data_IF_968685069343
#
_entry.id   IF_968685069343
#
_cell.length_a   1.000
_cell.length_b   1.000
_cell.length_c   1.000
_cell.angle_alpha   90.00
_cell.angle_beta   90.00
_cell.angle_gamma   90.00
#
_symmetry.space_group_name_H-M   'P 1'
#
loop_
_entity.id
_entity.type
_entity.pdbx_description
1 polymer ?
#
# COMPACT_ATOMS: atom_id res chain seq x y z
N UNK A 1 34.79 -36.69 18.33
CA UNK A 1 34.60 -35.91 17.58
C UNK A 1 33.43 -35.00 16.85
N UNK A 2 32.86 -34.00 17.35
CA UNK A 2 31.69 -33.52 17.34
C UNK A 2 31.43 -32.60 16.05
N UNK A 3 31.46 -33.31 15.00
CA UNK A 3 31.09 -32.91 13.40
C UNK A 3 29.63 -31.91 13.60
N UNK A 4 29.77 -30.84 14.45
CA UNK A 4 29.18 -28.95 14.30
C UNK A 4 29.34 -28.46 12.76
N UNK A 5 28.62 -29.21 11.89
CA UNK A 5 28.47 -28.76 11.07
C UNK A 5 28.00 -27.06 9.99
N UNK A 6 29.03 -26.27 10.43
CA UNK A 6 28.03 -24.89 10.19
C UNK A 6 26.66 -24.85 9.18
N UNK A 7 25.71 -25.40 9.54
CA UNK A 7 24.87 -25.12 8.20
C UNK A 7 24.77 -23.20 7.98
N UNK A 8 24.81 -22.66 7.20
CA UNK A 8 24.69 -21.95 6.30
C UNK A 8 22.87 -21.65 6.42
N UNK A 9 22.48 -21.36 7.25
CA UNK A 9 21.11 -21.44 6.72
C UNK A 9 21.13 -19.81 6.35
N UNK A 10 20.47 -18.92 5.35
CA UNK A 10 20.22 -17.85 5.05
C UNK A 10 19.85 -17.02 6.54
N UNK A 11 20.51 -15.92 7.02
CA UNK A 11 20.27 -15.52 8.34
C UNK A 11 19.56 -14.60 7.66
N UNK A 12 17.83 -14.43 8.52
CA UNK A 12 16.87 -13.60 7.79
C UNK A 12 17.84 -11.89 7.95
N UNK A 13 16.94 -11.19 7.14
CA UNK A 13 17.89 -9.53 7.00
C UNK A 13 17.81 -9.27 8.68
N UNK A 14 18.91 -8.33 8.51
CA UNK A 14 18.88 -7.57 10.07
C UNK A 14 17.50 -6.71 10.30
N UNK A 15 16.82 -6.59 9.07
CA UNK A 15 15.50 -5.52 9.03
C UNK A 15 14.20 -6.82 9.84
N UNK A 16 14.60 -7.63 9.20
CA UNK A 16 13.58 -8.19 9.57
C UNK A 16 13.65 -8.93 10.82
N UNK A 17 14.92 -9.21 11.24
CA UNK A 17 15.22 -9.42 12.84
C UNK A 17 14.80 -8.43 13.77
N UNK A 18 15.20 -7.00 13.37
CA UNK A 18 15.19 -6.27 14.60
C UNK A 18 13.49 -5.65 14.51
N UNK A 19 12.88 -5.76 13.23
CA UNK A 19 11.45 -4.67 13.13
C UNK A 19 9.86 -6.17 12.48
N UNK A 20 10.77 -7.51 12.34
CA UNK A 20 9.49 -8.04 11.57
C UNK A 20 9.21 -7.64 10.56
N UNK A 21 8.58 -8.94 9.47
CA UNK A 21 8.19 -8.19 7.98
C UNK A 21 6.49 -6.83 8.02
N UNK A 22 7.27 -5.87 8.36
CA UNK A 22 6.67 -5.22 8.30
C UNK A 22 5.79 -4.66 6.87
N UNK A 23 5.09 -5.17 6.28
CA UNK A 23 4.61 -4.56 4.73
C UNK A 23 3.65 -3.10 4.83
N UNK A 24 4.20 -2.18 3.96
CA UNK A 24 3.55 -0.95 3.65
C UNK A 24 2.50 -1.37 2.46
N UNK A 25 1.35 -0.68 3.02
CA UNK A 25 0.30 -0.97 1.62
C UNK A 25 0.14 0.25 1.63
N UNK A 26 -0.09 0.64 0.11
CA UNK A 26 0.06 2.72 0.20
C UNK A 26 -1.62 2.54 -0.65
N UNK A 27 -2.60 3.46 -0.29
CA UNK A 27 -3.59 3.95 -1.16
C UNK A 27 -3.41 5.23 -1.46
N UNK A 28 -4.26 5.26 -2.74
CA UNK A 28 -4.68 6.71 -3.56
C UNK A 28 -5.74 7.20 -3.49
N UNK A 29 -6.06 8.15 -2.36
CA UNK A 29 -7.38 8.91 -2.03
C UNK A 29 -7.76 9.96 -3.29
N UNK A 30 -9.08 9.84 -3.22
CA UNK A 30 -9.29 10.65 -4.51
C UNK A 30 -10.55 10.91 -4.21
N UNK A 31 -11.00 12.30 -4.09
CA UNK A 31 -12.39 13.15 -3.76
C UNK A 31 -13.33 13.25 -5.41
N UNK A 32 -14.10 13.02 -5.22
CA UNK A 32 -15.44 13.07 -6.16
C UNK A 32 -15.08 14.66 -7.00
N UNK A 33 -14.37 15.53 -6.95
CA UNK A 33 -13.71 16.73 -7.79
C UNK A 33 -12.67 16.03 -8.16
N UNK A 34 -12.34 15.32 -7.96
CA UNK A 34 -11.08 14.52 -8.64
C UNK A 34 -10.71 13.67 -9.73
N UNK A 35 -12.10 13.22 -10.06
CA UNK A 35 -12.96 12.85 -11.34
C UNK A 35 -11.53 12.53 -12.39
N UNK A 36 -10.92 14.03 -12.70
CA UNK A 36 -10.37 13.87 -13.58
C UNK A 36 -9.19 12.96 -13.91
N UNK A 37 -7.82 13.43 -12.35
CA UNK A 37 -6.91 12.45 -11.91
C UNK A 37 -7.23 11.12 -12.09
N UNK A 38 -8.07 10.09 -12.06
CA UNK A 38 -8.94 8.90 -11.84
C UNK A 38 -8.56 8.82 -13.44
N UNK A 39 -9.79 9.45 -14.45
CA UNK A 39 -9.59 9.26 -15.21
C UNK A 39 -7.92 9.08 -16.50
N UNK A 40 -7.31 9.72 -15.95
CA UNK A 40 -6.37 10.29 -16.42
C UNK A 40 -5.16 8.76 -16.00
N UNK A 41 -5.32 8.84 -15.18
CA UNK A 41 -4.43 7.29 -14.87
C UNK A 41 -5.26 5.98 -14.89
N UNK A 42 -6.24 6.07 -15.34
CA UNK A 42 -6.93 5.05 -16.09
C UNK A 42 -6.66 4.83 -18.08
N UNK A 43 -6.86 6.09 -18.51
CA UNK A 43 -6.26 6.34 -19.57
C UNK A 43 -4.40 5.85 -20.01
N UNK A 44 -3.57 6.36 -18.51
CA UNK A 44 -2.10 5.99 -18.96
C UNK A 44 -2.10 4.17 -18.26
N UNK A 45 -2.55 3.53 -17.88
CA UNK A 45 -2.93 2.50 -17.48
C UNK A 45 -3.57 1.61 -19.07
N UNK A 46 -4.24 1.78 -19.90
CA UNK A 46 -4.76 1.27 -20.74
C UNK A 46 -3.50 1.45 -22.22
N UNK A 47 -2.29 2.60 -22.06
CA UNK A 47 -0.99 2.22 -22.91
C UNK A 47 -0.85 1.08 -23.17
N UNK A 48 -0.87 0.84 -24.69
CA UNK A 48 -0.71 -0.90 -24.44
C UNK A 48 1.15 -0.88 -24.91
N UNK A 49 1.81 0.11 -25.50
CA UNK A 49 3.32 0.15 -25.12
C UNK A 49 3.95 0.51 -23.91
N UNK A 50 4.91 -0.06 -23.49
CA UNK A 50 5.40 -0.25 -22.16
C UNK A 50 5.72 1.03 -22.07
N UNK A 51 6.79 1.48 -22.40
CA UNK A 51 7.12 2.95 -22.44
C UNK A 51 6.86 4.15 -22.58
N UNK A 52 5.49 4.25 -23.22
CA UNK A 52 4.93 5.16 -23.31
C UNK A 52 3.67 5.38 -22.63
N UNK A 53 3.21 4.10 -21.75
CA UNK A 53 2.78 3.72 -20.34
C UNK A 53 3.34 4.25 -19.36
N UNK A 54 4.89 4.33 -19.09
CA UNK A 54 5.77 4.53 -18.07
C UNK A 54 5.97 6.25 -18.32
N UNK A 55 5.72 6.40 -19.72
CA UNK A 55 5.84 7.97 -19.72
C UNK A 55 4.29 8.22 -19.09
N UNK A 56 3.43 8.30 -19.77
CA UNK A 56 2.27 8.64 -19.37
C UNK A 56 2.02 8.64 -17.46
N UNK A 57 2.84 7.35 -16.58
CA UNK A 57 2.03 7.40 -15.35
C UNK A 57 3.44 8.25 -15.13
N UNK A 58 4.60 8.60 -15.39
CA UNK A 58 5.36 9.50 -14.92
C UNK A 58 4.76 11.16 -14.70
N UNK A 59 4.30 11.56 -15.72
CA UNK A 59 3.52 12.84 -15.82
C UNK A 59 2.39 13.17 -15.24
N UNK A 60 1.84 12.00 -14.44
CA UNK A 60 1.07 11.69 -13.52
C UNK A 60 1.78 11.43 -11.79
N UNK A 61 3.05 11.35 -11.37
CA UNK A 61 3.92 10.66 -10.49
C UNK A 61 3.47 11.53 -8.96
N UNK A 62 3.57 13.00 -9.86
CA UNK A 62 3.89 14.40 -8.55
C UNK A 62 2.23 14.09 -8.35
N UNK A 63 1.48 13.75 -8.98
CA UNK A 63 -0.37 14.34 -8.10
C UNK A 63 -0.91 13.11 -8.07
N UNK A 64 -0.53 11.63 -8.04
CA UNK A 64 -0.40 10.35 -7.69
C UNK A 64 0.37 10.72 -6.04
N UNK A 65 1.39 11.01 -5.78
CA UNK A 65 1.80 11.07 -4.67
C UNK A 65 1.66 11.79 -3.85
N UNK A 66 1.00 13.06 -3.84
CA UNK A 66 0.08 13.81 -2.98
C UNK A 66 -0.53 13.54 -2.23
N UNK A 67 -1.80 12.52 -2.93
CA UNK A 67 -2.82 11.95 -2.67
C UNK A 67 -2.41 10.22 -2.31
N UNK A 68 -1.30 9.92 -1.73
CA UNK A 68 -1.11 8.58 -1.61
C UNK A 68 -0.80 8.47 0.07
N UNK A 69 -1.31 7.88 0.50
CA UNK A 69 -1.18 7.56 1.97
C UNK A 69 -0.62 6.23 2.02
N UNK A 70 0.24 6.12 2.65
CA UNK A 70 0.94 4.69 3.19
C UNK A 70 0.82 4.31 4.38
N UNK A 71 0.27 3.32 4.77
CA UNK A 71 0.37 2.37 6.68
C UNK A 71 1.23 1.31 6.33
N UNK A 72 1.12 0.71 7.41
CA UNK A 72 2.05 -0.23 7.90
C UNK A 72 0.62 -1.02 8.16
N UNK A 73 1.05 -2.10 7.55
CA UNK A 73 -0.14 -3.31 7.15
C UNK A 73 0.02 -4.60 8.26
N UNK A 74 -0.95 -4.63 9.27
CA UNK A 74 -0.50 -5.74 10.28
C UNK A 74 -0.80 -6.98 9.83
N UNK A 75 -0.52 -7.97 10.60
CA UNK A 75 -0.77 -9.62 9.70
C UNK A 75 -2.15 -9.69 9.64
N UNK A 76 -3.10 -10.63 8.33
CA UNK A 76 -3.79 -10.60 8.18
C UNK A 76 -4.77 -9.06 7.70
N UNK A 77 -3.75 -7.95 6.84
CA UNK A 77 -4.17 -6.76 6.53
C UNK A 77 -4.78 -6.92 4.69
N UNK A 78 -5.77 -6.99 4.79
CA UNK A 78 -6.55 -7.04 3.46
C UNK A 78 -7.08 -5.56 2.40
N UNK A 79 -5.77 -5.37 1.73
CA UNK A 79 -6.49 -3.44 1.31
C UNK A 79 -7.57 -3.55 0.57
N UNK A 80 -7.89 -5.14 -0.36
CA UNK A 80 -9.21 -5.19 -0.95
C UNK A 80 -10.26 -4.73 -0.56
N UNK A 81 -10.53 -5.10 1.59
CA UNK A 81 -11.96 -4.69 1.96
C UNK A 81 -11.87 -3.23 1.91
N UNK A 82 -11.35 -2.48 1.96
CA UNK A 82 -10.61 -1.13 2.22
C UNK A 82 -10.41 -0.15 0.99
N UNK A 83 -10.49 -0.77 -0.70
CA UNK A 83 -9.67 0.13 -1.47
C UNK A 83 -10.15 -1.17 -3.01
N UNK A 84 -10.61 -0.47 -4.11
CA UNK A 84 -10.37 -1.26 -5.13
C UNK A 84 -9.37 -1.26 -6.39
N UNK A 85 -8.87 -1.65 -6.92
CA UNK A 85 -7.81 -2.01 -7.49
C UNK A 85 -8.02 -1.24 -8.83
N UNK A 86 -6.83 -0.28 -9.39
CA UNK A 86 -6.67 0.24 -10.57
C UNK A 86 -5.19 -0.15 -11.03
N UNK A 87 -5.04 -0.91 -11.71
CA UNK A 87 -4.18 -1.15 -11.93
C UNK A 87 -3.04 -1.95 -11.02
N UNK A 88 -2.01 -1.59 -11.02
CA UNK A 88 -1.23 -1.51 -9.78
C UNK A 88 -1.19 -0.80 -8.47
N UNK A 89 -2.13 -0.06 -8.31
CA UNK A 89 -2.42 1.12 -7.18
C UNK A 89 -3.94 0.54 -6.65
N UNK A 90 -4.15 1.07 -5.43
CA UNK A 90 -5.48 1.02 -4.48
C UNK A 90 -6.21 2.22 -4.13
N UNK A 91 -7.08 2.51 -5.32
CA UNK A 91 -8.19 3.60 -4.81
C UNK A 91 -9.09 3.01 -3.60
N UNK A 92 -9.02 4.21 -2.62
CA UNK A 92 -9.67 3.89 -1.29
C UNK A 92 -11.23 4.49 -1.65
N UNK A 93 -11.88 3.66 -0.72
CA UNK A 93 -13.08 3.48 -1.05
C UNK A 93 -13.77 4.63 -0.27
N UNK A 94 -14.44 5.77 -0.85
CA UNK A 94 -15.39 6.58 0.02
C UNK A 94 -15.69 6.23 1.52
N UNK A 95 -15.29 7.27 2.26
CA UNK A 95 -15.64 6.98 4.00
C UNK A 95 -13.93 6.42 4.58
N UNK A 96 -13.90 6.11 4.21
CA UNK A 96 -12.17 5.38 5.18
C UNK A 96 -11.19 6.84 4.99
N UNK A 97 -11.43 7.80 4.67
CA UNK A 97 -10.72 9.01 4.30
C UNK A 97 -11.11 9.99 4.85
N UNK A 98 -10.77 11.13 6.13
CA UNK A 98 -11.27 12.23 6.52
C UNK A 98 -10.41 13.10 6.12
N UNK A 99 -10.28 14.51 5.82
CA UNK A 99 -9.79 15.50 5.98
C UNK A 99 -9.33 16.32 7.27
N UNK A 100 -10.15 16.06 8.09
CA UNK A 100 -9.82 16.32 9.17
C UNK A 100 -9.04 15.38 10.09
N UNK A 101 -9.31 13.98 10.08
CA UNK A 101 -8.66 13.06 10.64
C UNK A 101 -7.82 11.81 10.16
N UNK A 102 -7.64 12.25 9.03
CA UNK A 102 -7.07 11.23 7.95
C UNK A 102 -7.20 10.00 7.41
N UNK A 103 -6.80 8.78 7.44
CA UNK A 103 -7.16 7.46 6.89
C UNK A 103 -8.26 6.95 8.42
N UNK A 104 -9.34 6.36 8.14
CA UNK A 104 -9.68 5.78 8.88
C UNK A 104 -9.96 4.26 8.70
N UNK A 105 -9.27 3.22 8.95
CA UNK A 105 -9.83 2.07 8.57
C UNK A 105 -10.53 0.98 9.32
N UNK A 106 -10.99 1.80 10.75
CA UNK A 106 -11.75 1.02 11.38
C UNK A 106 -11.22 -0.37 11.99
N UNK A 107 -9.86 -0.06 11.98
CA UNK A 107 -9.05 -1.65 12.59
C UNK A 107 -9.16 -1.61 14.23
N UNK A 108 -9.81 -0.74 15.08
CA UNK A 108 -9.73 -0.73 16.43
C UNK A 108 -11.12 -1.22 16.42
N UNK A 109 -12.22 -1.26 15.94
CA UNK A 109 -13.33 -1.65 16.29
C UNK A 109 -14.08 -3.31 16.10
N UNK A 110 -12.62 -4.27 15.35
CA UNK A 110 -12.89 -5.74 15.23
C UNK A 110 -11.78 -6.67 16.32
N UNK A 111 -10.67 -5.90 16.46
CA UNK A 111 -10.28 -6.61 17.68
C UNK A 111 -9.74 -5.86 18.88
N UNK A 112 -10.21 -6.46 20.15
CA UNK A 112 -9.77 -5.63 21.56
C UNK A 112 -9.05 -6.65 22.04
N UNK A 113 -8.15 -7.26 21.32
CA UNK A 113 -7.27 -8.42 21.64
C UNK A 113 -6.05 -8.30 21.30
N UNK A 114 -5.03 -7.25 20.98
CA UNK A 114 -3.43 -7.02 21.15
C UNK A 114 -3.48 -5.84 21.88
N UNK A 115 -3.52 -5.08 22.95
CA UNK A 115 -2.71 -4.82 23.64
C UNK A 115 -1.49 -6.07 24.32
N UNK A 116 -0.38 -5.65 23.88
CA UNK A 116 0.75 -6.62 24.57
C UNK A 116 2.12 -5.86 24.63
N UNK A 117 2.18 -5.21 25.79
CA UNK A 117 3.24 -4.12 26.06
C UNK A 117 4.63 -4.13 25.60
#
# INVERSE_FOLDING_TARGET
MTNAFARWEEMPDVQTLLRGKVKQESFLVLNEEEDGLRRDLEAALAVKDRWDRREALRQLAAALQQRTVTVYARQGFHPEDYAEPIGPFWLLKPGYYHPDSGLDLRLDEEDPATCIL
#
